data_IF_137953272672
#
_entry.id   IF_137953272672
#
_cell.length_a   1.000
_cell.length_b   1.000
_cell.length_c   1.000
_cell.angle_alpha   90.00
_cell.angle_beta   90.00
_cell.angle_gamma   90.00
#
_symmetry.space_group_name_H-M   'P 1'
#
loop_
_entity.id
_entity.type
_entity.pdbx_description
1 polymer ?
#
# COMPACT_ATOMS: atom_id res chain seq x y z
N UNK A 1 20.15 -3.66 12.63
CA UNK A 1 19.33 -2.96 11.42
C UNK A 1 20.01 -1.32 11.02
N UNK A 2 19.32 -1.02 9.67
CA UNK A 2 20.04 0.22 8.95
C UNK A 2 18.91 1.51 8.32
N UNK A 3 18.67 2.34 8.34
CA UNK A 3 17.79 3.02 8.31
C UNK A 3 17.83 3.10 7.24
N UNK A 4 17.69 2.17 6.06
CA UNK A 4 17.45 2.51 4.41
C UNK A 4 17.11 1.54 3.93
N UNK A 5 15.93 2.72 2.62
CA UNK A 5 15.16 2.22 1.87
C UNK A 5 15.90 0.92 1.23
N UNK A 6 14.88 -0.10 1.08
CA UNK A 6 15.49 -1.21 0.50
C UNK A 6 15.14 -1.28 -1.39
N UNK A 7 15.75 -2.26 -1.52
CA UNK A 7 16.17 -1.89 -3.08
C UNK A 7 14.39 -2.55 -3.57
N UNK A 8 14.38 -2.91 -4.70
CA UNK A 8 13.16 -3.23 -5.16
C UNK A 8 13.17 -4.88 -5.17
N UNK A 9 14.08 -4.98 -5.56
CA UNK A 9 14.83 -6.79 -5.60
C UNK A 9 14.69 -7.51 -4.37
N UNK A 10 15.21 -6.53 -3.08
CA UNK A 10 15.24 -7.19 -1.87
C UNK A 10 13.97 -6.98 -1.51
N UNK A 11 12.66 -5.99 -1.76
CA UNK A 11 11.38 -6.11 -1.09
C UNK A 11 10.40 -7.35 -1.95
N UNK A 12 10.72 -7.99 -3.30
CA UNK A 12 10.14 -8.70 -3.95
C UNK A 12 10.14 -10.15 -3.16
N UNK A 13 11.58 -10.70 -2.80
CA UNK A 13 12.05 -11.42 -2.77
C UNK A 13 11.69 -11.86 -0.94
N UNK A 14 11.23 -10.85 0.12
CA UNK A 14 10.44 -10.83 0.88
C UNK A 14 9.49 -11.69 1.17
N UNK A 15 8.19 -10.52 -0.05
CA UNK A 15 7.31 -11.00 -0.04
C UNK A 15 6.74 -12.29 -0.25
N UNK A 16 7.19 -13.64 -0.58
CA UNK A 16 6.20 -15.00 -0.61
C UNK A 16 6.41 -15.25 0.89
N UNK A 17 7.37 -14.95 1.56
CA UNK A 17 7.32 -15.70 2.73
C UNK A 17 6.51 -15.24 3.58
N UNK A 18 5.82 -13.66 3.73
CA UNK A 18 5.04 -13.13 4.39
C UNK A 18 3.88 -13.74 3.96
N UNK A 19 3.46 -13.48 2.18
CA UNK A 19 1.87 -14.33 1.60
C UNK A 19 2.03 -15.43 2.59
N UNK A 20 2.71 -17.25 2.67
CA UNK A 20 2.73 -18.03 3.08
C UNK A 20 2.48 -17.94 4.77
N UNK A 21 2.31 -17.12 5.37
CA UNK A 21 1.67 -16.66 6.74
C UNK A 21 0.65 -17.10 7.09
N UNK A 22 -0.42 -17.01 6.13
CA UNK A 22 -1.50 -17.10 6.26
C UNK A 22 -2.45 -17.75 4.62
N UNK A 23 -3.49 -17.99 4.69
CA UNK A 23 -4.37 -18.87 3.89
C UNK A 23 -4.43 -17.78 2.67
N UNK A 24 -5.03 -16.31 3.41
CA UNK A 24 -5.25 -15.33 2.88
C UNK A 24 -4.24 -14.90 1.64
N UNK A 25 -3.37 -14.77 2.21
CA UNK A 25 -2.14 -14.46 1.24
C UNK A 25 -2.12 -14.71 -0.23
N UNK A 26 -2.49 -16.00 -0.85
CA UNK A 26 -2.71 -16.08 -1.68
C UNK A 26 -3.34 -15.08 -2.92
N UNK A 27 -4.63 -14.57 -1.76
CA UNK A 27 -5.55 -13.95 -2.49
C UNK A 27 -4.64 -12.25 -3.10
N UNK A 28 -3.51 -11.79 -2.51
CA UNK A 28 -2.55 -10.71 -2.87
C UNK A 28 -1.40 -10.76 -3.53
N UNK A 29 -1.24 -12.11 -4.39
CA UNK A 29 0.15 -11.84 -4.92
C UNK A 29 0.10 -11.60 -6.14
N UNK A 30 -0.43 -11.47 -6.18
CA UNK A 30 -0.02 -10.09 -7.66
C UNK A 30 -0.36 -8.70 -7.33
N UNK A 31 0.64 -8.28 -7.10
CA UNK A 31 0.95 -6.78 -6.51
C UNK A 31 0.29 -5.80 -7.77
N UNK A 32 0.56 -6.11 -9.35
CA UNK A 32 0.41 -5.22 -10.21
C UNK A 32 -1.58 -4.80 -10.32
N UNK A 33 -2.11 -5.90 -10.03
CA UNK A 33 -3.44 -6.16 -9.85
C UNK A 33 -4.17 -4.85 -8.87
N UNK A 34 -3.41 -5.34 -7.52
CA UNK A 34 -3.54 -4.64 -6.39
C UNK A 34 -3.25 -2.87 -6.52
N UNK A 35 -1.90 -2.67 -7.24
CA UNK A 35 -2.01 -1.39 -7.36
C UNK A 35 -3.19 -0.70 -8.71
N UNK A 36 -3.55 -1.61 -9.45
CA UNK A 36 -4.69 -1.21 -10.58
C UNK A 36 -6.16 -0.83 -9.81
N UNK A 37 -6.09 -2.01 -9.01
CA UNK A 37 -7.34 -1.47 -8.44
C UNK A 37 -7.11 -0.23 -7.44
N UNK A 38 -6.10 0.20 -6.64
CA UNK A 38 -5.95 1.22 -5.58
C UNK A 38 -6.23 2.57 -6.54
N UNK A 39 -5.13 2.73 -8.18
CA UNK A 39 -5.58 3.58 -8.75
C UNK A 39 -7.17 3.99 -9.53
N UNK A 40 -7.97 3.10 -9.33
CA UNK A 40 -9.60 2.74 -9.55
C UNK A 40 -10.43 3.42 -8.30
N UNK A 41 -9.95 3.21 -7.15
CA UNK A 41 -10.63 3.69 -6.10
C UNK A 41 -11.01 5.21 -6.30
N UNK A 42 -12.08 5.65 -6.23
CA UNK A 42 -12.49 7.35 -6.71
C UNK A 42 -11.71 8.06 -5.45
N UNK A 43 -11.40 9.14 -5.83
CA UNK A 43 -10.90 10.46 -4.83
C UNK A 43 -11.03 10.74 -3.66
N UNK A 44 -12.47 10.80 -3.54
CA UNK A 44 -13.19 10.99 -2.46
C UNK A 44 -13.14 9.71 -1.39
N UNK A 45 -12.58 8.57 -1.87
CA UNK A 45 -12.33 7.25 -0.75
C UNK A 45 -10.87 7.25 -0.32
N UNK A 46 -9.89 7.63 -1.02
CA UNK A 46 -8.79 7.89 -0.84
C UNK A 46 -8.15 8.51 0.32
N UNK A 47 -7.91 8.21 1.23
CA UNK A 47 -7.30 8.44 3.01
C UNK A 47 -6.05 9.96 2.57
N UNK A 48 -5.40 9.51 1.89
CA UNK A 48 -4.67 10.74 1.80
C UNK A 48 -4.18 12.06 1.31
N UNK A 49 -5.69 12.10 0.29
CA UNK A 49 -6.38 12.72 -0.01
C UNK A 49 -7.95 13.93 0.42
N UNK A 50 -8.09 12.99 1.78
CA UNK A 50 -8.73 13.29 2.31
C UNK A 50 -8.12 14.19 3.65
N UNK A 51 -6.75 13.58 4.11
CA UNK A 51 -6.05 14.08 4.76
C UNK A 51 -5.49 15.59 4.31
N UNK A 52 -4.79 15.38 3.22
CA UNK A 52 -4.22 16.76 2.98
C UNK A 52 -5.37 17.80 2.82
N UNK A 53 -6.62 17.14 1.95
CA UNK A 53 -7.49 18.60 1.91
C UNK A 53 -8.37 19.25 3.65
N UNK A 54 -8.22 18.03 4.71
CA UNK A 54 -8.44 18.51 5.96
C UNK A 54 -7.14 19.58 6.26
N UNK A 55 -5.73 19.12 5.97
CA UNK A 55 -4.85 19.73 6.82
C UNK A 55 -4.81 21.57 6.00
N UNK A 56 -4.98 21.26 4.33
CA UNK A 56 -5.00 22.54 3.86
C UNK A 56 -6.32 23.54 4.42
N UNK A 57 -7.27 22.99 4.67
CA UNK A 57 -8.11 23.64 5.43
C UNK A 57 -8.39 23.59 6.88
N UNK A 58 -7.30 23.58 7.26
CA UNK A 58 -6.80 23.81 9.10
C UNK A 58 -8.08 23.03 9.44
N UNK A 59 -8.26 22.08 9.24
CA UNK A 59 -9.10 20.92 10.29
C UNK A 59 -8.71 19.70 10.50
N UNK A 60 -9.01 18.91 11.92
CA UNK A 60 -8.74 17.39 11.85
C UNK A 60 -9.59 16.71 10.85
N UNK A 61 -9.33 15.23 10.74
CA UNK A 61 -9.64 14.04 9.87
C UNK A 61 -10.16 13.14 11.05
#
# INVERSE_FOLDING_TARGET
MVNKKWSRRRFLAARPAVLATWQTGGQVENLDEALSYQRGIPEHKRFHLALRAADTGGRTL
#
